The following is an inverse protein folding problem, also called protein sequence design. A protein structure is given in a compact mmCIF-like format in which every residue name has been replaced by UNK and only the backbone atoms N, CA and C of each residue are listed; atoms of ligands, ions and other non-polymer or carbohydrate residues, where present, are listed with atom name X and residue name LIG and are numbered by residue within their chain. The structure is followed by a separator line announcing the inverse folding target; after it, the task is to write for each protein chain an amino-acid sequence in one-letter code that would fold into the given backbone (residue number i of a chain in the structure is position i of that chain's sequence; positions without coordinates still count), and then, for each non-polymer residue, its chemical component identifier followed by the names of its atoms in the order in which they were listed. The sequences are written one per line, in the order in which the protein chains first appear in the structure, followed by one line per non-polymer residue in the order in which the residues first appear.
data_IF_746701298761
#
_entry.id   IF_746701298761
#
_cell.length_a   1.000
_cell.length_b   1.000
_cell.length_c   1.000
_cell.angle_alpha   90.00
_cell.angle_beta   90.00
_cell.angle_gamma   90.00
#
_symmetry.space_group_name_H-M   'P 1'
#
loop_
_entity.id
_entity.type
_entity.pdbx_description
1 polymer ?
#
# COMPACT_ATOMS: atom_id res chain seq x y z
N UNK A 1 54.41 -17.68 -12.52
CA UNK A 1 55.47 -16.38 -12.81
C UNK A 1 54.67 -15.19 -12.01
N UNK A 2 55.30 -14.74 -11.15
CA UNK A 2 56.06 -13.66 -10.62
C UNK A 2 56.03 -12.44 -11.28
N UNK A 3 55.96 -11.14 -10.29
CA UNK A 3 56.61 -10.99 -9.13
C UNK A 3 56.07 -9.50 -9.23
N UNK A 4 55.83 -8.56 -8.29
CA UNK A 4 56.76 -8.42 -6.97
C UNK A 4 57.12 -6.74 -7.40
N UNK A 5 56.47 -6.40 -5.91
CA UNK A 5 57.11 -5.28 -5.15
C UNK A 5 56.92 -3.59 -5.62
N UNK A 6 57.28 -2.84 -5.02
CA UNK A 6 57.35 -2.43 -3.73
C UNK A 6 57.36 -1.00 -3.73
N UNK A 7 57.00 -0.69 -2.30
CA UNK A 7 57.61 0.52 -1.26
C UNK A 7 57.69 1.93 -2.01
N UNK A 8 57.16 2.72 -1.17
CA UNK A 8 57.86 3.67 0.02
C UNK A 8 57.46 5.10 -0.66
N UNK A 9 57.13 5.88 0.09
CA UNK A 9 57.53 6.33 1.86
C UNK A 9 57.24 7.69 1.93
N UNK A 10 56.99 8.00 3.15
CA UNK A 10 57.53 8.81 4.36
C UNK A 10 57.74 10.18 4.52
N UNK A 11 56.68 11.13 5.35
CA UNK A 11 57.28 12.01 6.04
C UNK A 11 57.03 13.57 5.16
N UNK A 12 56.89 14.66 6.22
CA UNK A 12 57.40 14.72 7.83
C UNK A 12 56.53 16.39 7.80
N UNK A 13 56.19 16.51 9.56
CA UNK A 13 56.46 17.98 9.50
C UNK A 13 55.53 19.36 9.39
N UNK A 14 54.99 19.91 10.59
CA UNK A 14 55.81 20.06 11.55
C UNK A 14 55.83 21.22 12.33
N UNK A 15 54.79 22.04 13.67
CA UNK A 15 55.00 23.41 13.79
C UNK A 15 54.17 24.25 14.12
N UNK A 16 53.14 24.80 14.73
CA UNK A 16 53.45 25.49 16.10
C UNK A 16 53.57 27.05 15.87
N UNK A 17 52.93 28.32 16.26
CA UNK A 17 53.01 29.11 16.95
C UNK A 17 52.05 29.78 17.36
N UNK A 18 52.24 29.96 18.17
CA UNK A 18 51.31 30.90 19.77
C UNK A 18 51.15 32.78 19.21
N UNK A 19 50.47 32.63 20.17
CA UNK A 19 50.28 34.12 20.94
C UNK A 19 50.34 35.28 20.05
N UNK A 20 49.42 36.29 20.74
CA UNK A 20 49.29 37.22 21.51
C UNK A 20 48.12 38.20 21.48
N UNK A 21 47.14 38.06 22.92
CA UNK A 21 47.21 39.20 23.14
C UNK A 21 46.65 40.62 23.02
N UNK A 22 45.25 40.92 22.96
CA UNK A 22 44.86 42.43 23.94
C UNK A 22 45.44 44.09 23.85
N UNK A 23 44.95 44.98 24.12
CA UNK A 23 44.01 45.30 23.89
C UNK A 23 43.79 47.06 23.68
N UNK A 24 42.28 47.41 23.78
CA UNK A 24 41.84 48.99 23.86
C UNK A 24 41.33 49.66 22.72
N UNK A 25 39.73 50.37 23.39
CA UNK A 25 39.41 51.50 23.45
C UNK A 25 39.34 51.96 22.41
N UNK A 26 37.55 52.82 22.45
CA UNK A 26 37.64 54.21 22.11
C UNK A 26 35.92 54.06 21.34
N UNK A 27 35.03 54.54 21.85
CA UNK A 27 34.01 54.96 22.17
C UNK A 27 33.28 55.77 20.95
N UNK A 28 32.30 55.50 20.35
CA UNK A 28 31.19 56.73 20.36
C UNK A 28 29.98 56.41 18.94
N UNK A 29 29.01 56.31 19.66
CA UNK A 29 27.70 56.91 18.83
C UNK A 29 27.20 56.46 17.66
N UNK A 30 25.48 56.30 18.19
CA UNK A 30 24.62 56.27 17.82
C UNK A 30 24.05 56.06 16.26
N UNK A 31 23.11 55.70 16.45
CA UNK A 31 21.87 55.83 15.55
C UNK A 31 21.20 54.40 14.68
N UNK A 32 20.39 53.66 15.53
CA UNK A 32 18.91 53.58 15.19
C UNK A 32 18.54 52.73 14.35
N UNK A 33 17.57 52.18 14.68
CA UNK A 33 16.93 50.69 13.59
C UNK A 33 17.33 50.10 12.66
N UNK A 34 16.35 48.65 12.86
CA UNK A 34 15.37 47.98 13.74
C UNK A 34 15.53 46.92 13.67
N UNK A 35 15.44 46.20 14.70
CA UNK A 35 15.23 45.07 15.34
C UNK A 35 14.22 44.20 14.46
N UNK A 36 14.32 43.30 14.20
CA UNK A 36 13.75 42.18 13.44
C UNK A 36 14.12 40.66 14.23
N UNK A 37 12.96 41.02 14.80
CA UNK A 37 13.27 39.60 15.81
C UNK A 37 12.92 38.05 14.45
N UNK A 38 13.80 37.47 14.27
CA UNK A 38 13.48 35.95 13.30
C UNK A 38 14.09 35.22 14.76
N UNK A 39 13.17 34.97 15.33
CA UNK A 39 12.74 33.96 16.33
C UNK A 39 12.63 32.61 15.68
N UNK A 40 13.44 32.09 14.88
CA UNK A 40 13.13 30.67 14.61
C UNK A 40 13.73 29.47 15.48
N UNK A 41 12.15 29.46 16.17
CA UNK A 41 11.85 28.02 16.72
C UNK A 41 11.68 27.16 15.65
N UNK A 42 12.78 26.26 15.55
CA UNK A 42 12.32 24.99 14.75
C UNK A 42 12.12 24.01 15.58
N UNK A 43 10.80 23.63 16.22
CA UNK A 43 10.36 22.41 16.56
C UNK A 43 10.07 21.39 15.47
N UNK A 44 10.14 20.47 15.87
CA UNK A 44 10.51 18.83 15.62
C UNK A 44 8.58 18.97 15.45
N UNK A 45 7.83 19.24 14.27
CA UNK A 45 6.73 18.83 14.27
C UNK A 45 6.36 19.98 12.74
N UNK A 46 6.70 19.70 11.63
CA UNK A 46 6.06 19.72 10.23
C UNK A 46 4.65 19.83 10.53
N UNK A 47 3.73 20.73 10.66
CA UNK A 47 2.77 20.91 9.55
C UNK A 47 2.60 20.87 8.46
N UNK A 48 1.93 19.66 8.17
CA UNK A 48 1.80 19.52 6.96
C UNK A 48 0.25 20.37 6.24
N UNK A 49 1.18 21.76 6.07
CA UNK A 49 -0.05 22.60 5.11
C UNK A 49 -0.71 21.29 4.35
N UNK A 50 -2.19 21.82 4.71
CA UNK A 50 -3.00 20.95 3.75
C UNK A 50 -3.45 22.16 2.61
N UNK A 51 -3.20 22.04 1.29
CA UNK A 51 -2.95 22.23 0.37
C UNK A 51 -4.30 23.31 -0.34
N UNK A 52 -4.50 24.83 0.20
CA UNK A 52 -5.59 25.31 -0.17
C UNK A 52 -6.02 25.18 -1.64
N UNK A 53 -7.52 25.02 -1.83
CA UNK A 53 -7.73 25.50 -2.46
C UNK A 53 -8.43 26.49 -3.20
N UNK A 54 -7.75 27.18 -4.47
CA UNK A 54 -8.13 28.47 -4.61
C UNK A 54 -8.98 28.37 -5.54
N UNK A 55 -10.16 29.56 -5.61
CA UNK A 55 -10.95 29.42 -6.85
C UNK A 55 -10.68 29.76 -8.11
N UNK A 56 -9.82 29.43 -9.15
CA UNK A 56 -9.06 29.29 -10.24
C UNK A 56 -8.34 27.90 -9.92
N UNK A 57 -8.25 26.90 -9.09
CA UNK A 57 -7.44 25.74 -9.33
C UNK A 57 -8.86 24.63 -10.13
N UNK A 58 -8.04 24.00 -11.21
CA UNK A 58 -8.89 22.84 -11.74
C UNK A 58 -8.54 22.24 -11.63
N UNK A 59 -9.57 21.17 -10.66
CA UNK A 59 -9.58 19.87 -10.16
C UNK A 59 -9.69 18.80 -10.97
N UNK A 60 -8.75 17.64 -10.86
CA UNK A 60 -9.12 16.42 -11.44
C UNK A 60 -9.38 15.77 -10.52
N UNK A 61 -10.59 14.66 -11.14
CA UNK A 61 -11.23 13.79 -9.73
C UNK A 61 -10.32 12.19 -9.88
N UNK A 62 -9.80 11.82 -9.21
CA UNK A 62 -9.09 10.25 -8.93
C UNK A 62 -10.26 9.71 -8.53
N UNK A 63 -9.71 8.29 -8.39
CA UNK A 63 -10.46 7.43 -7.60
C UNK A 63 -9.12 5.82 -7.72
N UNK A 64 -8.65 5.35 -6.32
CA UNK A 64 -8.23 4.35 -5.83
C UNK A 64 -8.59 3.95 -4.62
N UNK A 65 -7.06 2.93 -4.34
CA UNK A 65 -7.40 2.16 -3.35
C UNK A 65 -5.95 2.77 -2.42
N UNK A 66 -6.41 3.11 -0.81
CA UNK A 66 -5.34 4.05 0.17
C UNK A 66 -4.87 3.36 0.66
N UNK A 67 -3.14 3.00 0.21
CA UNK A 67 -2.09 2.60 1.10
C UNK A 67 -1.15 3.31 1.84
N UNK A 68 -1.65 3.07 3.16
CA UNK A 68 -1.06 3.48 4.50
C UNK A 68 0.16 3.22 4.91
N UNK A 69 1.67 3.89 4.50
CA UNK A 69 2.60 3.56 5.12
C UNK A 69 3.31 4.26 6.46
N UNK A 70 4.56 3.91 7.01
CA UNK A 70 4.57 4.43 8.20
C UNK A 70 4.63 6.28 8.57
N UNK A 71 5.29 7.00 7.40
CA UNK A 71 5.42 8.59 7.29
C UNK A 71 4.86 8.90 6.19
N UNK A 72 3.78 8.62 5.16
CA UNK A 72 3.27 9.08 4.54
C UNK A 72 2.03 7.77 3.98
N UNK A 73 1.18 8.26 2.84
CA UNK A 73 0.11 7.63 2.48
C UNK A 73 0.13 7.78 0.80
N UNK A 74 -0.35 6.79 -0.22
CA UNK A 74 -1.10 7.03 -1.15
C UNK A 74 -2.04 6.82 -1.81
N UNK A 75 -2.85 7.10 -2.48
CA UNK A 75 -3.81 6.33 -3.22
C UNK A 75 -3.34 6.08 -5.02
N UNK A 76 -3.64 4.56 -4.88
CA UNK A 76 -2.64 3.88 -5.45
C UNK A 76 -3.92 3.79 -6.66
N UNK A 77 -3.83 4.34 -8.04
CA UNK A 77 -4.70 4.69 -9.14
C UNK A 77 -5.07 4.01 -9.73
N UNK A 78 -3.73 3.08 -10.30
CA UNK A 78 -3.67 1.63 -11.53
C UNK A 78 -3.80 0.01 -10.86
N UNK A 79 -4.05 0.34 -9.86
CA UNK A 79 -3.86 -0.98 -8.73
C UNK A 79 -3.87 -1.65 -7.58
N UNK A 80 -3.10 -2.19 -7.12
CA UNK A 80 -2.35 -2.51 -5.70
C UNK A 80 -0.93 -2.17 -5.59
N UNK A 81 -0.13 -2.20 -6.50
CA UNK A 81 1.19 -1.23 -6.79
C UNK A 81 1.12 -0.18 -6.96
N UNK A 82 2.54 0.43 -6.72
CA UNK A 82 2.87 1.48 -6.83
C UNK A 82 3.02 1.93 -8.27
N UNK A 83 2.53 2.96 -8.60
CA UNK A 83 2.86 3.55 -9.40
C UNK A 83 3.66 5.47 -9.82
N UNK A 84 3.14 6.34 -11.58
CA UNK A 84 3.91 6.91 -11.28
C UNK A 84 2.80 7.90 -11.32
N UNK A 85 1.44 7.73 -11.26
CA UNK A 85 0.30 8.33 -11.23
C UNK A 85 -0.25 7.87 -9.48
N UNK A 86 0.41 7.47 -8.73
CA UNK A 86 -0.26 7.73 -7.54
C UNK A 86 -0.57 9.01 -6.96
N UNK A 87 -1.29 9.29 -5.84
CA UNK A 87 -1.62 10.51 -5.25
C UNK A 87 -0.92 10.38 -3.48
N UNK A 88 -0.33 11.59 -3.24
CA UNK A 88 0.67 11.49 -2.23
C UNK A 88 -1.16 12.02 -1.43
N UNK A 89 -1.51 11.71 -0.22
CA UNK A 89 -1.98 12.05 0.88
C UNK A 89 -1.03 12.16 2.24
N UNK A 90 -1.41 13.13 2.66
CA UNK A 90 -0.83 13.80 3.95
C UNK A 90 -1.46 12.57 5.25
N UNK A 91 -0.77 12.27 5.85
CA UNK A 91 -0.85 11.52 7.17
C UNK A 91 -2.00 12.15 8.28
N UNK A 92 -2.00 13.69 8.00
CA UNK A 92 -3.16 14.44 8.58
C UNK A 92 -4.12 14.12 7.51
N UNK A 93 -4.65 14.55 6.22
CA UNK A 93 -5.81 14.07 6.26
C UNK A 93 -6.21 12.81 5.96
N UNK A 94 -5.32 11.83 6.41
CA UNK A 94 -5.90 10.40 6.79
C UNK A 94 -6.19 10.41 8.25
N UNK A 95 -6.21 11.14 8.79
CA UNK A 95 -5.99 11.39 10.61
C UNK A 95 -8.20 11.96 10.45
N UNK A 96 -7.73 13.09 9.79
CA UNK A 96 -8.72 13.91 9.78
C UNK A 96 -10.05 13.17 9.18
N UNK A 97 -9.51 12.65 8.35
CA UNK A 97 -11.58 12.12 7.75
C UNK A 97 -11.37 10.17 8.12
N UNK A 98 -10.55 10.00 8.97
CA UNK A 98 -10.66 8.63 9.41
C UNK A 98 -10.20 7.70 8.40
N UNK A 99 -9.34 7.64 7.65
CA UNK A 99 -9.02 7.01 6.69
C UNK A 99 -8.33 5.32 6.99
N UNK A 100 -8.49 4.71 6.50
CA UNK A 100 -7.66 3.24 6.58
C UNK A 100 -7.18 3.02 5.58
N UNK A 101 -5.75 2.08 5.93
CA UNK A 101 -5.36 1.14 4.84
C UNK A 101 -6.26 0.32 4.28
N UNK A 102 -6.51 0.21 2.61
CA UNK A 102 -7.06 -0.61 1.97
C UNK A 102 -8.52 -0.20 1.86
N UNK A 103 -8.65 1.45 2.26
CA UNK A 103 -10.02 1.66 1.58
C UNK A 103 -10.09 2.63 0.47
N UNK A 104 -11.26 2.56 -0.30
CA UNK A 104 -11.55 2.63 -1.18
C UNK A 104 -11.50 4.50 -1.47
N UNK A 105 -10.66 5.36 -2.20
CA UNK A 105 -11.06 6.69 -1.65
C UNK A 105 -11.21 7.42 -3.20
N UNK A 106 -12.64 8.57 -3.19
CA UNK A 106 -12.82 8.89 -4.28
C UNK A 106 -12.18 10.93 -4.02
N UNK A 107 -11.63 11.26 -4.88
CA UNK A 107 -11.37 12.60 -4.81
C UNK A 107 -11.18 13.78 -5.90
N UNK A 108 -10.15 14.80 -5.54
CA UNK A 108 -9.61 15.25 -6.68
C UNK A 108 -8.67 15.32 -6.23
N UNK A 109 -7.32 16.00 -7.12
CA UNK A 109 -5.76 16.50 -6.92
C UNK A 109 -6.22 18.05 -7.71
N UNK A 110 -5.58 19.04 -7.46
CA UNK A 110 -5.21 20.33 -8.57
C UNK A 110 -4.18 20.14 -9.91
N UNK A 111 -4.86 20.48 -10.97
CA UNK A 111 -4.17 20.57 -12.08
C UNK A 111 -2.73 21.33 -12.23
N UNK A 112 -1.48 20.39 -11.82
CA UNK A 112 -0.20 21.05 -11.52
C UNK A 112 -0.19 22.42 -13.18
N UNK A 113 0.20 23.24 -12.13
CA UNK A 113 1.19 24.79 -13.09
C UNK A 113 2.14 24.60 -13.49
N UNK A 114 2.20 25.35 -15.07
CA UNK A 114 3.56 25.05 -15.64
C UNK A 114 4.19 25.36 -15.00
N UNK A 115 4.22 26.41 -14.20
CA UNK A 115 5.48 26.76 -13.48
C UNK A 115 5.99 25.61 -12.20
N UNK A 116 5.20 25.24 -11.43
CA UNK A 116 5.26 24.03 -10.41
C UNK A 116 6.18 22.50 -10.81
N UNK A 117 6.19 22.83 -12.38
CA UNK A 117 6.85 21.35 -12.78
C UNK A 117 8.15 21.42 -12.48
N UNK A 118 8.86 22.40 -12.17
CA UNK A 118 9.99 22.76 -11.70
C UNK A 118 10.71 22.43 -10.52
N UNK A 119 9.85 22.45 -9.25
CA UNK A 119 9.82 21.81 -8.17
C UNK A 119 10.17 20.42 -7.70
N UNK A 120 10.46 20.19 -6.50
CA UNK A 120 10.74 18.74 -6.17
C UNK A 120 9.66 17.74 -5.67
N UNK A 121 8.33 18.34 -5.70
CA UNK A 121 7.41 17.47 -5.54
C UNK A 121 6.93 16.24 -6.42
N UNK A 122 7.55 15.08 -6.37
CA UNK A 122 7.40 14.01 -7.49
C UNK A 122 5.93 13.55 -7.35
N UNK A 123 4.92 13.67 -7.10
CA UNK A 123 3.88 13.49 -7.30
C UNK A 123 2.51 14.39 -6.46
N UNK A 124 1.30 14.20 -7.58
CA UNK A 124 0.33 15.28 -6.75
C UNK A 124 -0.20 14.93 -5.74
N UNK A 125 -0.69 15.65 -4.77
CA UNK A 125 -1.31 15.60 -3.77
C UNK A 125 -2.69 15.65 -3.62
N UNK A 126 -3.65 14.79 -2.99
CA UNK A 126 -4.81 15.05 -2.61
C UNK A 126 -5.38 15.97 -2.01
N UNK A 127 -6.15 16.88 -2.68
CA UNK A 127 -6.67 18.37 -2.07
C UNK A 127 -8.15 18.21 -1.79
N UNK A 128 -8.98 16.96 -2.12
CA UNK A 128 -10.31 16.77 -1.76
C UNK A 128 -10.05 15.37 -1.57
N UNK A 129 -11.19 15.02 -0.32
CA UNK A 129 -11.93 13.53 -0.57
C UNK A 129 -13.11 13.73 -0.29
N UNK A 130 -13.86 13.41 -1.45
CA UNK A 130 -15.36 13.59 -2.09
C UNK A 130 -15.91 12.28 -0.92
N UNK A 131 -15.52 10.53 -1.61
CA UNK A 131 -16.26 9.90 -0.50
C UNK A 131 -15.38 8.67 -0.24
N UNK A 132 -15.20 8.26 0.56
CA UNK A 132 -14.69 6.87 1.35
C UNK A 132 -15.23 5.57 1.19
N UNK A 133 -14.86 4.68 0.71
CA UNK A 133 -15.88 3.26 0.32
C UNK A 133 -16.84 3.86 -0.30
N UNK A 134 -17.49 4.67 -0.76
CA UNK A 134 -19.21 5.11 -1.21
C UNK A 134 -19.47 5.83 -0.53
N UNK A 135 -18.81 6.31 1.11
CA UNK A 135 -19.20 6.82 2.31
C UNK A 135 -19.10 8.14 2.51
N UNK A 136 -19.91 9.22 2.45
CA UNK A 136 -19.17 10.33 3.48
C UNK A 136 -18.09 10.08 4.27
N UNK A 137 -17.31 11.48 4.79
CA UNK A 137 -16.18 11.56 5.30
C UNK A 137 -16.85 10.92 7.20
N UNK A 138 -17.86 11.98 7.50
CA UNK A 138 -18.28 11.20 8.37
C UNK A 138 -19.00 9.93 8.66
N UNK A 139 -19.39 9.69 8.03
CA UNK A 139 -20.15 7.71 7.98
C UNK A 139 -19.11 6.58 8.18
N UNK A 140 -17.52 7.53 7.09
CA UNK A 140 -16.27 6.69 7.14
C UNK A 140 -16.14 6.27 8.33
N UNK A 141 -15.93 7.71 9.17
CA UNK A 141 -15.03 7.85 10.42
C UNK A 141 -16.16 6.80 11.41
N UNK A 142 -17.35 6.90 11.39
CA UNK A 142 -17.60 5.90 12.33
C UNK A 142 -18.47 4.73 12.40
N UNK A 143 -17.01 3.83 11.43
CA UNK A 143 -17.44 2.75 10.97
C UNK A 143 -16.80 1.98 12.23
N UNK A 144 -17.23 0.78 12.22
CA UNK A 144 -16.27 -0.38 13.35
C UNK A 144 -15.53 -0.88 12.32
N UNK A 145 -14.07 -1.42 13.67
CA UNK A 145 -13.07 -1.38 13.27
C UNK A 145 -12.95 -3.11 12.76
N UNK A 146 -12.52 -3.45 11.76
CA UNK A 146 -12.49 -4.87 11.80
C UNK A 146 -11.85 -5.94 12.99
N UNK A 147 -10.73 -5.18 13.65
CA UNK A 147 -10.17 -5.87 14.84
C UNK A 147 -11.48 -5.93 15.97
N UNK A 148 -11.99 -4.91 16.19
CA UNK A 148 -13.24 -4.74 17.27
C UNK A 148 -14.50 -5.87 16.91
N UNK A 149 -14.55 -6.30 15.87
CA UNK A 149 -15.71 -7.51 15.06
C UNK A 149 -15.10 -9.41 16.14
N UNK A 150 -16.39 -9.28 16.56
CA UNK A 150 -16.31 -10.63 17.34
C UNK A 150 -16.31 -11.55 16.72
N UNK A 151 -15.31 -12.58 15.90
CA UNK A 151 -14.82 -13.58 15.61
C UNK A 151 -16.22 -14.92 15.53
N UNK A 152 -17.24 -15.27 14.93
CA UNK A 152 -18.09 -16.40 15.23
C UNK A 152 -17.48 -17.59 14.50
N UNK A 153 -17.84 -18.65 15.21
CA UNK A 153 -17.71 -20.16 14.69
C UNK A 153 -18.83 -20.10 12.90
N UNK A 154 -18.39 -20.58 11.88
CA UNK A 154 -18.96 -20.86 10.46
C UNK A 154 -20.44 -21.19 10.98
N UNK A 155 -21.77 -20.78 10.54
CA UNK A 155 -22.69 -21.58 10.90
C UNK A 155 -23.37 -21.45 9.41
N UNK A 156 -23.11 -20.40 8.54
CA UNK A 156 -23.55 -20.52 7.26
C UNK A 156 -22.73 -21.23 5.83
N UNK A 157 -23.57 -22.22 5.28
CA UNK A 157 -22.84 -22.81 4.25
C UNK A 157 -22.60 -21.68 2.94
N UNK A 158 -21.52 -21.64 2.78
CA UNK A 158 -20.89 -21.56 1.16
C UNK A 158 -21.15 -22.26 0.47
N UNK A 159 -22.11 -22.49 -0.29
CA UNK A 159 -22.84 -23.44 -1.33
C UNK A 159 -22.14 -23.68 -2.58
N UNK A 160 -20.65 -24.88 -3.05
CA UNK A 160 -20.37 -24.07 -4.38
C UNK A 160 -21.06 -25.40 -5.44
N UNK A 161 -21.22 -26.22 -4.85
CA UNK A 161 -22.46 -27.29 -6.52
C UNK A 161 -23.18 -26.35 -6.63
N UNK A 162 -22.66 -26.21 -8.38
CA UNK A 162 -23.50 -26.10 -9.77
C UNK A 162 -24.10 -26.62 -10.50
N UNK A 163 -23.68 -27.54 -11.28
CA UNK A 163 -24.12 -28.54 -12.31
C UNK A 163 -23.71 -29.50 -11.72
N UNK A 164 -24.77 -30.34 -12.55
CA UNK A 164 -24.61 -31.92 -12.34
C UNK A 164 -23.55 -32.41 -12.85
N UNK A 165 -22.81 -32.14 -13.77
CA UNK A 165 -21.78 -32.13 -14.30
C UNK A 165 -20.37 -31.37 -14.39
N UNK A 166 -20.06 -30.71 -13.15
CA UNK A 166 -19.71 -30.00 -12.16
C UNK A 166 -19.20 -30.71 -11.00
N UNK A 167 -18.39 -32.09 -11.33
CA UNK A 167 -17.97 -32.93 -9.89
C UNK A 167 -17.06 -32.36 -8.66
N UNK A 168 -16.06 -30.99 -9.32
CA UNK A 168 -15.20 -30.84 -8.08
C UNK A 168 -15.73 -30.07 -7.48
N UNK A 169 -16.75 -28.95 -7.60
CA UNK A 169 -17.30 -28.32 -6.24
C UNK A 169 -18.56 -28.96 -5.44
N UNK A 170 -19.05 -30.26 -6.47
CA UNK A 170 -19.88 -30.82 -5.70
C UNK A 170 -18.93 -32.17 -4.94
N UNK A 171 -17.88 -32.46 -5.00
CA UNK A 171 -16.84 -33.26 -4.39
C UNK A 171 -16.57 -32.41 -2.81
N UNK A 172 -15.81 -31.22 -3.05
CA UNK A 172 -16.00 -30.40 -1.83
C UNK A 172 -17.18 -30.09 -1.64
N UNK A 173 -18.28 -29.70 -1.66
CA UNK A 173 -19.08 -29.76 -0.66
C UNK A 173 -19.80 -30.82 -0.11
N UNK A 174 -19.20 -32.13 -0.48
CA UNK A 174 -19.81 -33.62 0.33
C UNK A 174 -18.47 -33.55 1.05
N UNK A 175 -17.40 -33.71 1.28
CA UNK A 175 -16.39 -34.04 2.05
C UNK A 175 -15.60 -32.80 2.66
N UNK A 176 -15.64 -31.46 1.96
CA UNK A 176 -15.13 -30.40 2.53
C UNK A 176 -15.67 -29.29 2.57
N UNK A 177 -16.61 -29.51 3.09
CA UNK A 177 -17.91 -27.98 3.35
C UNK A 177 -17.29 -26.65 3.63
N UNK A 178 -17.39 -25.54 3.11
CA UNK A 178 -16.80 -24.61 3.42
C UNK A 178 -18.26 -23.66 3.98
N UNK A 179 -17.48 -22.83 4.99
CA UNK A 179 -18.73 -22.25 5.89
C UNK A 179 -18.19 -20.54 5.66
N UNK A 180 -18.89 -19.72 5.45
CA UNK A 180 -18.95 -18.19 5.37
C UNK A 180 -17.63 -17.86 6.59
N UNK A 181 -16.69 -17.27 6.54
CA UNK A 181 -15.92 -16.69 7.51
C UNK A 181 -14.81 -18.28 8.10
N UNK A 182 -14.72 -19.02 7.60
CA UNK A 182 -13.94 -20.21 7.46
C UNK A 182 -12.53 -19.59 6.54
N UNK A 183 -12.02 -19.90 7.08
CA UNK A 183 -10.34 -20.15 6.31
C UNK A 183 -9.59 -21.48 6.06
N UNK A 184 -9.56 -21.88 4.50
CA UNK A 184 -9.07 -23.06 4.21
C UNK A 184 -8.43 -22.86 3.68
N UNK A 185 -7.78 -24.22 3.28
CA UNK A 185 -6.46 -24.58 3.14
C UNK A 185 -5.91 -25.33 1.78
N UNK A 186 -6.16 -25.00 0.88
CA UNK A 186 -6.06 -26.29 -0.64
C UNK A 186 -4.71 -26.57 -0.88
N UNK A 187 -4.61 -28.04 -0.32
CA UNK A 187 -3.13 -28.64 -0.26
C UNK A 187 -2.82 -29.24 -1.53
N UNK A 188 -2.01 -29.61 -2.25
CA UNK A 188 -1.87 -30.33 -3.59
C UNK A 188 -0.82 -30.43 -4.24
N UNK A 189 -0.33 -31.62 -4.54
CA UNK A 189 1.10 -31.58 -5.20
C UNK A 189 0.88 -30.63 -6.62
N UNK A 190 2.51 -30.54 -6.99
CA UNK A 190 2.16 -29.71 -8.19
C UNK A 190 1.60 -30.44 -9.67
N UNK A 191 1.06 -29.45 -10.57
CA UNK A 191 -0.15 -30.08 -11.61
C UNK A 191 -0.90 -31.26 -11.53
N UNK A 192 -1.24 -31.27 -9.89
CA UNK A 192 -2.55 -31.68 -10.14
C UNK A 192 -4.15 -30.72 -9.69
N UNK A 193 -3.94 -30.13 -10.64
CA UNK A 193 -5.17 -29.13 -10.98
C UNK A 193 -5.82 -28.29 -10.16
N UNK A 194 -4.54 -27.67 -8.84
CA UNK A 194 -5.06 -26.62 -8.33
C UNK A 194 -5.55 -25.68 -8.74
N UNK A 195 -5.08 -24.64 -9.49
CA UNK A 195 -5.84 -23.51 -10.69
C UNK A 195 -6.73 -24.18 -10.73
N UNK A 196 -7.33 -24.89 -11.73
CA UNK A 196 -8.37 -25.73 -12.42
C UNK A 196 -9.42 -25.98 -11.01
N UNK A 197 -9.35 -26.40 -9.94
CA UNK A 197 -9.86 -26.63 -8.18
C UNK A 197 -10.61 -24.92 -8.02
N UNK A 198 -9.65 -23.84 -7.72
CA UNK A 198 -9.85 -22.56 -7.57
C UNK A 198 -10.51 -21.88 -8.61
N UNK A 199 -10.41 -21.65 -10.06
CA UNK A 199 -11.17 -21.26 -10.68
C UNK A 199 -12.77 -21.85 -10.86
N UNK A 200 -13.24 -23.29 -10.51
CA UNK A 200 -14.16 -23.89 -10.42
C UNK A 200 -15.12 -23.07 -8.66
N UNK A 201 -14.04 -23.36 -7.88
CA UNK A 201 -14.47 -22.30 -6.64
C UNK A 201 -15.21 -21.17 -7.03
N UNK A 202 -14.16 -20.08 -7.71
CA UNK A 202 -14.93 -18.59 -8.07
C UNK A 202 -16.19 -18.70 -9.03
N UNK A 203 -16.07 -19.19 -9.67
CA UNK A 203 -17.28 -19.50 -10.79
C UNK A 203 -18.48 -19.63 -9.90
N UNK A 204 -18.19 -21.09 -9.04
CA UNK A 204 -19.36 -21.46 -8.16
C UNK A 204 -19.71 -20.22 -7.04
N UNK A 205 -18.83 -19.68 -6.51
CA UNK A 205 -19.54 -18.38 -5.86
C UNK A 205 -19.98 -17.49 -6.27
N UNK A 206 -19.53 -17.03 -7.57
CA UNK A 206 -19.73 -15.90 -8.84
C UNK A 206 -21.34 -16.23 -9.22
N UNK A 207 -21.60 -17.89 -9.28
CA UNK A 207 -23.27 -18.20 -9.50
C UNK A 207 -24.22 -18.23 -8.20
N UNK A 208 -23.27 -18.62 -7.41
CA UNK A 208 -24.60 -19.44 -5.84
C UNK A 208 -24.35 -18.17 -5.12
N UNK A 209 -23.96 -17.21 -5.35
CA UNK A 209 -23.53 -15.90 -4.27
C UNK A 209 -23.27 -14.74 -4.82
N UNK A 210 -24.23 -14.39 -5.71
CA UNK A 210 -23.71 -12.97 -6.68
C UNK A 210 -23.44 -11.78 -5.54
N UNK A 211 -24.30 -11.89 -4.95
CA UNK A 211 -23.88 -10.74 -3.51
C UNK A 211 -22.48 -10.76 -2.99
N UNK A 212 -22.21 -11.75 -3.16
CA UNK A 212 -20.51 -12.05 -2.37
C UNK A 212 -19.79 -11.53 -3.29
N UNK A 213 -18.74 -10.16 -2.45
CA UNK A 213 -17.22 -9.40 -2.77
C UNK A 213 -16.36 -10.58 -2.95
N UNK A 214 -16.08 -11.42 -4.58
CA UNK A 214 -15.14 -12.12 -4.68
C UNK A 214 -13.84 -11.52 -4.98
N UNK A 215 -12.56 -11.88 -4.25
CA UNK A 215 -11.22 -11.11 -4.63
C UNK A 215 -10.48 -12.71 -4.83
N UNK A 216 -9.34 -12.36 -6.19
CA UNK A 216 -8.60 -13.46 -6.35
C UNK A 216 -7.23 -12.69 -6.14
N UNK A 217 -6.09 -13.40 -5.55
CA UNK A 217 -5.46 -12.72 -4.95
C UNK A 217 -4.20 -13.73 -5.94
N UNK A 218 -3.43 -13.52 -6.77
CA UNK A 218 -2.32 -13.96 -7.42
C UNK A 218 -0.87 -13.35 -6.89
N UNK A 219 -0.49 -14.23 -6.75
CA UNK A 219 0.93 -13.40 -6.35
C UNK A 219 2.34 -14.69 -6.98
N UNK A 220 3.03 -13.63 -7.43
CA UNK A 220 4.02 -14.34 -8.61
C UNK A 220 3.63 -15.40 -9.73
N UNK A 221 2.72 -14.70 -10.51
CA UNK A 221 1.72 -15.66 -11.49
C UNK A 221 2.35 -15.24 -12.84
N UNK A 222 1.95 -15.99 -13.60
CA UNK A 222 2.16 -15.85 -14.98
C UNK A 222 1.43 -14.99 -15.80
N UNK A 223 1.45 -13.50 -16.26
CA UNK A 223 0.78 -12.72 -16.80
C UNK A 223 -0.06 -13.45 -18.03
N UNK A 224 0.08 -14.44 -18.94
CA UNK A 224 -0.70 -14.84 -19.46
C UNK A 224 -2.22 -15.97 -18.37
N UNK A 225 -1.65 -16.58 -17.26
CA UNK A 225 -2.47 -17.06 -16.26
C UNK A 225 -3.18 -15.81 -15.65
N UNK A 226 -2.57 -14.93 -15.37
CA UNK A 226 -2.92 -13.84 -14.50
C UNK A 226 -4.36 -13.17 -15.42
N UNK A 227 -4.28 -13.07 -17.09
CA UNK A 227 -4.98 -12.58 -17.87
C UNK A 227 -6.00 -13.66 -18.23
N UNK A 228 -6.03 -14.49 -17.89
CA UNK A 228 -7.23 -16.15 -18.35
C UNK A 228 -8.07 -15.99 -16.62
N UNK A 229 -7.63 -15.85 -15.43
CA UNK A 229 -8.36 -15.33 -14.91
C UNK A 229 -9.18 -14.22 -14.63
N UNK A 230 -8.84 -13.28 -15.21
CA UNK A 230 -9.35 -11.91 -15.57
C UNK A 230 -10.36 -11.89 -16.09
N UNK A 231 -10.32 -12.59 -17.30
CA UNK A 231 -11.55 -13.18 -18.30
C UNK A 231 -12.59 -14.06 -17.71
N UNK A 232 -12.23 -15.49 -17.18
CA UNK A 232 -13.46 -16.74 -16.54
C UNK A 232 -13.51 -15.95 -15.40
N UNK A 233 -12.97 -15.51 -14.33
CA UNK A 233 -13.99 -14.89 -13.04
C UNK A 233 -14.33 -13.80 -13.27
N UNK A 234 -15.71 -13.89 -12.85
CA UNK A 234 -16.71 -12.24 -12.42
C UNK A 234 -15.96 -12.14 -10.66
N UNK A 235 -15.10 -11.55 -10.74
CA UNK A 235 -14.85 -11.11 -9.25
C UNK A 235 -13.94 -9.83 -9.46
N UNK A 236 -12.54 -9.34 -8.42
CA UNK A 236 -11.55 -8.33 -8.47
C UNK A 236 -10.22 -9.37 -8.24
N UNK A 237 -9.87 -9.17 -9.69
CA UNK A 237 -8.62 -9.93 -10.33
C UNK A 237 -7.32 -9.28 -9.29
N UNK A 238 -6.68 -9.59 -8.29
CA UNK A 238 -5.38 -9.00 -7.47
C UNK A 238 -4.27 -9.38 -8.12
N UNK A 239 -3.09 -9.23 -8.85
CA UNK A 239 -2.16 -9.75 -9.18
C UNK A 239 -0.50 -8.99 -9.18
N UNK A 240 0.31 -9.40 -8.74
CA UNK A 240 2.01 -9.45 -9.02
C UNK A 240 2.22 -11.15 -10.08
N UNK A 241 3.31 -10.36 -10.75
CA UNK A 241 3.34 -11.35 -11.55
C UNK A 241 4.93 -11.36 -11.68
N UNK A 242 5.42 -12.60 -11.92
CA UNK A 242 6.74 -13.12 -11.62
C UNK A 242 7.94 -12.20 -11.87
N UNK A 243 7.60 -11.11 -13.05
CA UNK A 243 8.89 -10.27 -13.06
C UNK A 243 8.92 -9.03 -11.92
N UNK A 244 8.28 -8.91 -10.97
CA UNK A 244 8.21 -8.09 -9.83
C UNK A 244 9.50 -8.33 -8.69
N UNK A 245 9.44 -7.43 -7.86
CA UNK A 245 10.22 -7.54 -6.88
C UNK A 245 9.91 -8.13 -5.72
N UNK A 246 10.59 -9.14 -4.61
CA UNK A 246 9.42 -9.72 -3.47
C UNK A 246 8.59 -8.89 -2.78
N UNK A 247 9.18 -7.64 -2.43
CA UNK A 247 8.45 -6.67 -1.65
C UNK A 247 7.05 -6.30 -2.00
N UNK A 248 7.21 -6.19 -3.65
CA UNK A 248 5.61 -5.86 -4.48
C UNK A 248 4.82 -7.48 -3.92
N UNK A 249 4.98 -8.17 -4.29
CA UNK A 249 4.32 -9.17 -3.70
C UNK A 249 3.59 -9.24 -2.44
N UNK A 250 4.52 -9.22 -1.58
CA UNK A 250 3.69 -8.84 -0.01
C UNK A 250 3.17 -7.73 -0.02
N UNK A 251 3.12 -6.69 -0.92
CA UNK A 251 2.68 -5.33 -0.64
C UNK A 251 1.40 -5.32 -1.48
N UNK A 252 1.20 -6.18 -2.47
CA UNK A 252 -0.28 -6.64 -3.19
C UNK A 252 -1.04 -7.72 -2.08
N UNK A 253 -0.25 -8.51 -1.72
CA UNK A 253 -1.28 -9.72 -0.67
C UNK A 253 -1.59 -8.90 0.08
N UNK A 254 -0.85 -8.12 1.05
CA UNK A 254 -1.30 -7.35 2.63
C UNK A 254 -2.84 -6.53 2.03
N UNK A 255 -2.51 -5.27 0.79
CA UNK A 255 -3.56 -4.43 0.63
C UNK A 255 -4.57 -5.06 0.13
N UNK A 256 -4.62 -6.13 -0.20
CA UNK A 256 -5.38 -6.91 -0.83
C UNK A 256 -6.77 -7.65 0.42
N UNK A 257 -5.54 -7.60 1.61
CA UNK A 257 -6.53 -8.31 2.63
C UNK A 257 -6.88 -7.12 3.38
N UNK A 258 -6.24 -6.05 3.57
CA UNK A 258 -6.51 -4.67 4.22
C UNK A 258 -7.95 -4.32 3.47
N UNK A 259 -8.13 -4.67 1.95
CA UNK A 259 -9.22 -4.18 1.50
C UNK A 259 -10.42 -4.76 1.54
N UNK A 260 -10.16 -6.24 1.95
CA UNK A 260 -10.84 -7.06 2.19
C UNK A 260 -11.98 -6.94 3.43
N UNK A 261 -10.77 -6.50 4.81
CA UNK A 261 -10.96 -6.13 5.77
C UNK A 261 -12.18 -4.62 5.63
N UNK A 262 -11.61 -3.57 4.77
CA UNK A 262 -12.76 -2.36 4.87
C UNK A 262 -14.08 -2.83 4.12
N UNK A 263 -13.89 -4.08 3.23
CA UNK A 263 -15.07 -4.25 2.67
C UNK A 263 -16.34 -4.80 4.17
N UNK A 264 -15.85 -5.56 4.54
CA UNK A 264 -16.47 -6.67 5.55
C UNK A 264 -16.58 -5.52 6.97
N UNK A 265 -16.13 -4.33 7.06
CA UNK A 265 -16.57 -3.20 7.93
C UNK A 265 -17.89 -2.50 7.31
N UNK A 266 -18.07 -2.71 6.29
CA UNK A 266 -19.30 -2.23 5.53
C UNK A 266 -20.16 -3.26 5.21
N UNK A 267 -19.89 -4.34 5.99
CA UNK A 267 -21.53 -5.32 5.77
C UNK A 267 -21.21 -6.26 4.70
N UNK A 268 -20.22 -6.23 4.21
CA UNK A 268 -20.21 -7.41 3.04
C UNK A 268 -19.91 -8.54 3.08
N UNK A 269 -20.40 -9.61 2.72
CA UNK A 269 -19.61 -10.75 2.42
C UNK A 269 -18.24 -10.77 1.48
N UNK A 270 -17.22 -11.06 1.75
CA UNK A 270 -15.98 -11.43 1.54
C UNK A 270 -15.22 -12.44 1.30
N UNK A 271 -14.89 -13.14 -0.12
CA UNK A 271 -14.59 -14.29 -0.59
C UNK A 271 -12.95 -13.90 -1.08
N UNK A 272 -11.69 -14.64 -0.34
CA UNK A 272 -10.27 -13.93 -0.97
C UNK A 272 -9.57 -15.43 -1.18
N UNK A 273 -9.51 -15.75 -2.31
CA UNK A 273 -9.07 -16.73 -2.93
C UNK A 273 -7.37 -16.39 -3.46
N UNK A 274 -6.42 -16.85 -2.80
CA UNK A 274 -5.03 -16.92 -2.65
C UNK A 274 -4.23 -18.16 -3.07
N UNK A 275 -4.03 -17.39 -4.37
CA UNK A 275 -2.86 -18.35 -5.29
C UNK A 275 -1.68 -17.38 -5.67
N UNK A 276 -0.46 -18.14 -4.54
CA UNK A 276 -0.60 -19.29 -3.92
C UNK A 276 0.26 -18.77 -2.39
N UNK A 277 0.03 -19.55 -1.24
CA UNK A 277 0.73 -18.77 0.00
C UNK A 277 1.77 -19.52 0.11
N UNK A 278 2.31 -20.54 -0.65
CA UNK A 278 3.91 -21.09 -0.85
C UNK A 278 4.77 -19.83 -1.55
N UNK A 279 3.70 -19.54 -2.80
CA UNK A 279 5.00 -18.07 -3.05
C UNK A 279 5.06 -16.90 -2.35
N UNK A 280 3.84 -16.40 -1.75
CA UNK A 280 3.69 -15.34 -0.66
C UNK A 280 5.03 -15.73 0.47
N UNK A 281 4.92 -16.95 1.02
CA UNK A 281 5.90 -17.36 1.95
C UNK A 281 7.42 -17.42 1.39
N UNK A 282 7.60 -17.29 0.05
CA UNK A 282 8.84 -17.21 -0.31
C UNK A 282 9.52 -15.61 -0.36
N UNK A 283 8.44 -14.91 -0.55
CA UNK A 283 8.78 -13.49 -0.98
C UNK A 283 9.19 -13.02 0.33
N UNK A 284 8.24 -13.24 1.42
CA UNK A 284 8.56 -12.54 2.95
C UNK A 284 9.91 -13.67 3.54
N UNK A 285 10.20 -14.85 3.07
CA UNK A 285 11.42 -15.28 3.53
C UNK A 285 12.79 -14.23 2.79
N UNK A 286 12.04 -14.07 1.26
CA UNK A 286 13.41 -13.38 0.11
C UNK A 286 13.69 -11.86 1.45
N UNK A 287 12.38 -11.28 1.09
CA UNK A 287 12.93 -10.03 1.99
C UNK A 287 13.60 -9.72 3.18
N UNK A 288 13.56 -11.10 4.21
CA UNK A 288 13.63 -10.98 5.51
C UNK A 288 15.50 -11.58 5.13
N UNK A 289 15.77 -12.17 4.68
CA UNK A 289 16.81 -12.43 4.29
C UNK A 289 17.60 -11.04 3.74
N UNK A 290 17.08 -10.44 2.87
CA UNK A 290 18.15 -9.11 2.09
C UNK A 290 18.10 -8.14 3.24
N UNK A 291 17.17 -7.82 4.42
CA UNK A 291 17.29 -7.08 5.82
C UNK A 291 18.41 -7.27 6.82
N UNK A 292 18.80 -9.24 6.70
CA UNK A 292 20.13 -9.39 7.51
C UNK A 292 21.15 -9.60 6.69
N UNK A 293 21.31 -9.51 5.38
CA UNK A 293 22.37 -8.80 4.64
C UNK A 293 22.84 -7.49 4.47
N UNK A 294 22.48 -6.80 5.04
CA UNK A 294 22.38 -5.35 5.01
C UNK A 294 23.02 -4.72 6.45
N UNK A 295 23.12 -5.08 7.73
CA UNK A 295 23.31 -4.81 8.53
C UNK A 295 24.86 -5.10 9.42
#
# INVERSE_FOLDING_TARGET
PQNAQAQNGQQSGGQQGQNGQTPRDGDDANRNRTTRDRKRGRGPGGDEIEPEILEDDVLIPIAGILDVLENYAFVRTTGYLSGPTDIYVSLGQVKKYGMRKGDAVVGAIRQPREHEQQGRQKYNALVKVDSINALTAEQAASRVEFENLTPVSPDERLRLETAADVHVTRIIDLFAPIGKGQRGLIVSPPKSGKTTALQAIADAISRNSPDTHLMVVLVDERPEEVTDLRRSVKGEVIASTFDRPAEDHITVAELAVERAKRLVELGHDVVVLLDSLSRLGRAYAAVAASTRSGS
#
